data_IF_266696236649
#
_entry.id   IF_266696236649
#
_cell.length_a   1.000
_cell.length_b   1.000
_cell.length_c   1.000
_cell.angle_alpha   90.00
_cell.angle_beta   90.00
_cell.angle_gamma   90.00
#
_symmetry.space_group_name_H-M   'P 1'
#
loop_
_entity.id
_entity.type
_entity.pdbx_description
1 polymer ?
#
# COMPACT_ATOMS: atom_id res chain seq x y z
N UNK A 1 1.05 10.94 -7.22
CA UNK A 1 -0.40 10.19 -7.33
C UNK A 1 -1.15 11.17 -7.55
N UNK A 2 -2.41 10.68 -8.44
CA UNK A 2 -2.89 11.87 -9.30
C UNK A 2 -4.20 12.09 -8.17
N UNK A 3 -5.00 13.52 -8.25
CA UNK A 3 -6.06 13.62 -7.17
C UNK A 3 -6.73 12.91 -6.94
N UNK A 4 -7.30 12.20 -7.90
CA UNK A 4 -8.47 11.44 -7.65
C UNK A 4 -7.86 9.86 -6.58
N UNK A 5 -7.00 9.34 -6.83
CA UNK A 5 -6.56 8.32 -6.31
C UNK A 5 -6.60 8.38 -4.68
N UNK A 6 -6.47 9.73 -4.28
CA UNK A 6 -6.07 9.70 -2.87
C UNK A 6 -6.88 10.05 -2.24
N UNK A 7 -8.35 9.55 -2.09
CA UNK A 7 -9.40 9.68 -1.30
C UNK A 7 -9.64 8.64 -0.34
N UNK A 8 -8.97 7.54 -0.65
CA UNK A 8 -8.37 5.61 -0.02
C UNK A 8 -7.16 5.84 -0.31
N UNK A 9 -6.03 5.34 0.53
CA UNK A 9 -5.06 5.25 0.39
C UNK A 9 -4.20 4.15 1.31
N UNK A 10 -3.87 3.05 0.27
CA UNK A 10 -2.87 1.80 1.41
C UNK A 10 -1.30 2.21 1.42
N UNK A 11 -0.65 2.13 2.32
CA UNK A 11 0.37 2.12 2.22
C UNK A 11 0.72 1.01 3.25
N UNK A 12 1.64 -0.03 1.85
CA UNK A 12 2.33 -1.28 2.28
C UNK A 12 3.81 -1.08 2.79
N UNK A 13 4.45 -1.48 4.03
CA UNK A 13 5.26 -1.46 4.77
C UNK A 13 5.08 0.26 5.84
N UNK A 14 6.29 -0.23 7.03
CA UNK A 14 5.88 1.42 7.74
C UNK A 14 7.11 1.68 8.37
N UNK A 15 8.18 1.24 7.49
CA UNK A 15 9.79 1.71 7.30
C UNK A 15 9.54 2.80 7.59
N UNK A 16 10.94 3.64 7.29
CA UNK A 16 11.40 5.08 7.41
C UNK A 16 10.80 6.05 6.43
N UNK A 17 10.29 5.44 4.98
CA UNK A 17 10.03 6.07 3.75
C UNK A 17 8.65 5.81 4.10
N UNK A 18 8.38 4.77 4.37
CA UNK A 18 6.51 4.29 4.57
C UNK A 18 5.99 5.29 5.48
N UNK A 19 6.61 5.73 7.00
CA UNK A 19 6.00 6.77 7.72
C UNK A 19 6.51 8.28 7.15
N UNK A 20 7.45 8.27 6.34
CA UNK A 20 7.19 9.28 5.64
C UNK A 20 6.55 9.89 4.77
N UNK A 21 5.34 8.52 3.82
CA UNK A 21 4.89 8.90 2.93
C UNK A 21 3.00 9.20 3.88
N UNK A 22 2.98 7.98 5.03
CA UNK A 22 1.99 8.86 5.50
C UNK A 22 1.76 9.76 6.09
N UNK A 23 2.83 10.76 6.11
CA UNK A 23 2.67 12.17 6.85
C UNK A 23 2.88 13.25 5.61
N UNK A 24 3.26 12.89 4.39
CA UNK A 24 3.12 13.63 3.47
C UNK A 24 1.51 13.52 2.69
N UNK A 25 1.08 12.23 2.78
CA UNK A 25 -0.21 12.03 2.05
C UNK A 25 -1.56 12.65 3.03
N UNK A 26 -0.95 12.39 4.40
CA UNK A 26 -1.44 13.59 5.17
C UNK A 26 -2.05 15.11 4.88
N UNK A 27 -0.03 15.60 4.76
CA UNK A 27 -0.02 16.53 4.62
C UNK A 27 -0.96 17.35 2.98
N UNK A 28 -0.65 16.68 2.09
CA UNK A 28 -1.65 16.32 0.86
C UNK A 28 -3.02 16.39 1.11
N UNK A 29 -3.77 16.19 1.93
CA UNK A 29 -5.64 16.34 2.25
C UNK A 29 -5.71 14.69 1.79
N UNK A 30 -4.93 13.71 1.86
CA UNK A 30 -5.47 12.56 1.40
C UNK A 30 -6.83 11.89 2.72
N UNK A 31 -7.75 11.47 1.98
CA UNK A 31 -8.78 11.37 2.76
C UNK A 31 -8.60 10.51 3.54
N UNK A 32 -8.44 9.01 3.50
CA UNK A 32 -8.16 7.38 3.97
C UNK A 32 -6.94 6.90 4.16
N UNK A 33 -5.74 7.02 4.99
CA UNK A 33 -4.92 6.39 4.64
C UNK A 33 -4.42 4.81 5.73
N UNK A 34 -4.68 3.93 5.31
CA UNK A 34 -4.33 2.72 5.94
C UNK A 34 -3.04 2.02 5.32
N UNK A 35 -1.98 1.19 7.04
CA UNK A 35 -1.21 0.79 6.65
C UNK A 35 -0.81 -0.64 6.73
N UNK A 36 -0.72 -1.81 6.07
CA UNK A 36 -0.18 -2.99 5.86
C UNK A 36 1.41 -2.56 6.76
N UNK A 37 1.54 -3.23 8.28
CA UNK A 37 2.52 -3.38 8.68
C UNK A 37 2.98 -4.75 9.27
N UNK A 38 3.79 -6.02 9.39
CA UNK A 38 3.68 -6.92 10.75
C UNK A 38 4.34 -6.36 11.70
N UNK A 39 5.13 -5.74 11.79
CA UNK A 39 5.60 -5.12 13.44
C UNK A 39 4.29 -4.37 14.15
N UNK A 40 4.09 -4.60 15.38
CA UNK A 40 3.03 -4.05 16.10
C UNK A 40 3.42 -2.20 15.93
N UNK A 41 4.82 -2.07 16.94
CA UNK A 41 5.06 -1.07 16.80
C UNK A 41 5.35 0.17 15.93
N UNK A 42 5.45 -0.24 14.78
CA UNK A 42 5.60 0.32 13.81
C UNK A 42 4.37 1.13 13.07
N UNK A 43 3.27 -0.18 13.32
CA UNK A 43 1.85 0.08 12.95
C UNK A 43 1.71 1.08 14.29
N UNK A 44 1.75 0.90 15.33
CA UNK A 44 1.33 2.41 16.64
C UNK A 44 1.83 3.50 16.41
N UNK A 45 2.78 3.48 16.07
CA UNK A 45 3.73 4.65 15.34
C UNK A 45 3.00 5.43 13.68
N UNK A 46 2.96 4.32 13.06
CA UNK A 46 1.77 4.97 11.80
C UNK A 46 0.69 5.57 12.32
N UNK A 47 -0.44 5.21 13.29
CA UNK A 47 -1.57 5.64 13.61
C UNK A 47 -1.16 6.96 14.27
N UNK A 48 0.42 7.69 15.00
CA UNK A 48 0.22 8.34 15.44
C UNK A 48 0.63 9.85 14.68
N UNK A 49 1.21 9.02 13.45
CA UNK A 49 2.00 9.78 12.29
C UNK A 49 0.61 10.01 10.83
N UNK A 50 -0.82 9.57 11.15
CA UNK A 50 -1.47 10.11 11.03
C UNK A 50 -2.11 8.95 9.92
N UNK A 51 -2.06 8.29 10.17
CA UNK A 51 -2.39 6.57 9.52
C UNK A 51 -4.21 6.55 10.16
N UNK A 52 -4.94 6.57 9.43
CA UNK A 52 -6.60 6.07 9.74
C UNK A 52 -6.74 4.89 10.72
N UNK A 53 -5.99 3.78 9.53
CA UNK A 53 -6.08 2.21 9.85
C UNK A 53 -4.78 1.47 9.80
N UNK A 54 -4.48 0.48 10.76
CA UNK A 54 -3.08 -0.33 10.68
C UNK A 54 -3.85 -1.31 10.89
N UNK A 55 -3.01 -2.49 9.94
CA UNK A 55 -2.90 -3.76 10.17
C UNK A 55 -2.10 -4.56 9.56
N UNK A 56 -1.91 -5.62 10.43
CA UNK A 56 -0.76 -7.08 10.24
C UNK A 56 -1.08 -7.81 8.79
N UNK A 57 -0.07 -8.16 8.17
CA UNK A 57 -0.24 -8.70 6.81
C UNK A 57 -1.57 -9.80 6.90
N UNK A 58 -2.83 -9.91 6.11
CA UNK A 58 -3.58 -10.77 6.06
C UNK A 58 -4.81 -10.45 6.64
N UNK A 59 -4.12 -9.42 7.66
CA UNK A 59 -5.95 -9.14 8.65
C UNK A 59 -7.02 -8.25 8.19
N UNK A 60 -6.24 -7.27 6.67
CA UNK A 60 -7.17 -6.71 6.21
C UNK A 60 -8.39 -7.27 5.36
N UNK A 61 -9.57 -7.46 5.07
CA UNK A 61 -10.62 -8.18 4.62
C UNK A 61 -10.35 -8.26 2.96
N UNK A 62 -10.04 -9.09 2.33
CA UNK A 62 -10.03 -9.55 1.10
C UNK A 62 -10.57 -8.55 -0.06
N UNK A 63 -12.04 -7.87 0.19
CA UNK A 63 -12.69 -7.45 -0.83
C UNK A 63 -12.86 -5.59 -0.48
N UNK A 64 -11.77 -5.43 0.30
CA UNK A 64 -11.11 -3.86 1.11
C UNK A 64 -10.54 -3.19 -0.78
N UNK A 65 -10.71 -2.00 -1.08
CA UNK A 65 -10.31 -1.74 -2.35
C UNK A 65 -10.03 -0.06 -2.08
N UNK A 66 -8.80 0.17 -2.44
CA UNK A 66 -8.43 1.51 -2.33
C UNK A 66 -8.45 2.42 -3.65
N UNK A 67 -8.39 3.72 -3.55
CA UNK A 67 -8.40 4.88 -4.74
C UNK A 67 -6.93 4.88 -5.49
N UNK A 68 -6.13 4.70 -4.46
CA UNK A 68 -4.48 4.18 -4.73
C UNK A 68 -4.08 3.41 -3.64
N UNK A 69 -2.52 2.77 -3.71
CA UNK A 69 -1.62 1.86 -3.04
C UNK A 69 -0.32 2.09 -3.48
N UNK A 70 0.84 2.47 -1.94
CA UNK A 70 1.87 2.70 -2.18
C UNK A 70 2.64 1.68 -1.53
N UNK A 71 3.49 0.70 -2.10
CA UNK A 71 4.60 -0.39 -1.94
C UNK A 71 5.75 0.12 -1.48
N UNK A 72 6.25 0.11 -0.37
CA UNK A 72 7.44 0.51 0.16
C UNK A 72 8.45 -0.64 0.02
N UNK A 73 7.96 -1.71 0.09
CA UNK A 73 8.66 -2.98 0.49
C UNK A 73 8.76 -3.53 -0.80
N UNK A 74 8.23 -3.45 -2.15
CA UNK A 74 8.08 -4.21 -3.40
C UNK A 74 8.68 -5.80 -2.90
N UNK A 75 8.37 -6.30 -2.55
CA UNK A 75 7.79 -7.93 -2.57
C UNK A 75 7.46 -8.59 -3.45
N UNK A 76 7.22 -9.46 -4.12
CA UNK A 76 6.19 -9.96 -4.75
C UNK A 76 5.00 -10.08 -4.21
N UNK A 77 4.88 -10.77 -3.04
CA UNK A 77 3.82 -10.53 -2.06
C UNK A 77 3.09 -9.15 -2.09
N UNK A 78 3.70 -8.06 -1.67
CA UNK A 78 3.04 -6.94 -1.42
C UNK A 78 3.23 -6.06 -2.97
N UNK A 79 3.50 -6.28 -4.00
CA UNK A 79 3.22 -5.45 -5.31
C UNK A 79 2.10 -6.40 -5.76
N UNK A 80 1.79 -7.63 -5.61
CA UNK A 80 0.57 -8.77 -5.75
C UNK A 80 -0.76 -8.12 -4.88
N UNK A 81 -0.60 -7.72 -3.67
CA UNK A 81 -1.50 -7.39 -2.50
C UNK A 81 -2.15 -6.06 -3.16
N UNK A 82 -1.04 -5.19 -3.41
CA UNK A 82 -0.79 -3.51 -4.17
C UNK A 82 -1.88 -3.57 -5.14
N UNK A 83 -1.45 -4.52 -6.27
CA UNK A 83 -2.63 -4.56 -7.57
C UNK A 83 -3.79 -4.86 -7.20
N UNK A 84 -4.16 -5.92 -6.34
CA UNK A 84 -5.20 -6.42 -6.16
C UNK A 84 -6.14 -5.53 -5.23
N UNK A 85 -5.73 -4.69 -4.24
CA UNK A 85 -6.39 -4.18 -3.68
C UNK A 85 -6.94 -2.44 -4.18
N UNK A 86 -6.45 -2.42 -5.13
CA UNK A 86 -6.50 -1.09 -5.96
C UNK A 86 -7.94 -1.42 -6.74
N UNK A 87 -9.25 -0.42 -7.12
CA UNK A 87 -10.03 -0.20 -8.19
C UNK A 87 -9.29 -0.05 -9.45
N UNK A 88 -10.28 -0.75 -10.29
CA UNK A 88 -10.33 -0.56 -11.80
C UNK A 88 -9.57 0.99 -11.95
N UNK A 89 -8.79 0.83 -12.54
CA UNK A 89 -8.54 2.85 -13.02
C UNK A 89 -7.90 3.08 -11.69
N UNK A 90 -7.57 2.67 -10.96
CA UNK A 90 -6.66 3.06 -9.17
C UNK A 90 -5.24 3.55 -9.95
N UNK A 91 -4.84 3.71 -8.44
CA UNK A 91 -3.02 3.88 -8.86
C UNK A 91 -2.57 3.32 -7.86
N UNK A 92 -1.31 2.05 -8.37
CA UNK A 92 -0.23 1.80 -8.00
C UNK A 92 1.65 2.39 -7.92
N UNK A 93 1.67 2.51 -6.91
CA UNK A 93 3.10 3.62 -6.93
C UNK A 93 4.03 2.01 -6.21
N UNK A 94 5.15 2.24 -7.06
CA UNK A 94 6.37 1.08 -5.92
C UNK A 94 7.32 1.72 -5.97
N UNK A 95 8.12 1.69 -4.86
CA UNK A 95 8.79 2.89 -4.24
C UNK A 95 10.44 1.62 -3.44
N UNK A 96 9.60 0.84 -3.43
CA UNK A 96 10.68 0.12 -2.34
C UNK A 96 11.93 -0.73 -2.82
N UNK A 97 13.41 -1.20 -2.49
CA UNK A 97 13.71 -1.93 -3.62
C UNK A 97 13.72 -3.32 -2.68
N UNK A 98 13.49 -4.65 -3.52
CA UNK A 98 13.41 -5.84 -2.97
C UNK A 98 14.35 -6.57 -2.23
N UNK A 99 14.51 -6.98 -1.13
CA UNK A 99 15.52 -8.20 -0.72
C UNK A 99 15.46 -9.34 -1.45
N UNK A 100 16.35 -10.20 -1.90
CA UNK A 100 16.25 -11.48 -2.30
C UNK A 100 16.10 -11.80 -3.85
N UNK A 101 15.98 -13.00 -4.15
CA UNK A 101 15.82 -13.73 -5.70
C UNK A 101 14.74 -12.60 -5.93
N UNK A 102 14.71 -13.12 -7.12
CA UNK A 102 13.52 -12.61 -8.01
C UNK A 102 12.94 -13.65 -8.88
N UNK A 103 11.61 -14.35 -8.35
CA UNK A 103 10.84 -15.14 -8.91
C UNK A 103 10.63 -14.79 -10.54
N UNK A 104 10.67 -14.73 -11.22
CA UNK A 104 10.43 -14.20 -12.67
C UNK A 104 8.72 -14.11 -13.12
N UNK A 105 7.95 -14.77 -12.44
CA UNK A 105 6.53 -15.22 -12.50
C UNK A 105 5.53 -13.97 -12.06
N UNK A 106 5.77 -13.16 -13.44
CA UNK A 106 4.33 -12.51 -13.76
C UNK A 106 3.87 -13.44 -14.64
N UNK A 107 2.68 -14.35 -13.42
CA UNK A 107 1.89 -14.98 -14.47
C UNK A 107 1.36 -14.51 -15.57
N UNK A 108 0.63 -14.53 -16.63
CA UNK A 108 -0.12 -14.04 -17.52
C UNK A 108 -1.80 -13.72 -17.54
N UNK A 109 -1.65 -14.19 -15.97
CA UNK A 109 -3.17 -13.91 -15.72
C UNK A 109 -3.38 -12.74 -14.75
N UNK A 110 -2.85 -11.97 -14.95
CA UNK A 110 -3.20 -10.38 -14.69
C UNK A 110 -4.25 -9.98 -16.25
N UNK A 111 -4.62 -10.72 -16.55
CA UNK A 111 -5.74 -10.18 -17.46
C UNK A 111 -6.91 -9.13 -17.16
N UNK A 112 -6.46 -7.90 -17.31
CA UNK A 112 -7.28 -6.71 -17.07
C UNK A 112 -8.32 -6.77 -18.30
N UNK A 113 -9.20 -7.69 -17.66
CA UNK A 113 -10.69 -7.47 -19.14
C UNK A 113 -11.22 -6.11 -18.78
N UNK A 114 -11.12 -5.65 -19.76
CA UNK A 114 -12.17 -4.78 -20.02
C UNK A 114 -13.49 -4.47 -20.01
#
# INVERSE_FOLDING_TARGET
MPKASLESVLVIGAGTIGLSIVQALRIMGAGKITVIEPDAAKRALALKLGAAEVWAPGELAADVRFTGAIDVVAAQATLNDACTRVYAGGTVVCMGVPSGPRGNTITDDATFRA
#
